data_IF_317517170792
#
_entry.id   IF_317517170792
#
_cell.length_a   1.000
_cell.length_b   1.000
_cell.length_c   1.000
_cell.angle_alpha   90.00
_cell.angle_beta   90.00
_cell.angle_gamma   90.00
#
_symmetry.space_group_name_H-M   'P 1'
#
loop_
_entity.id
_entity.type
_entity.pdbx_description
1 polymer ?
#
# COMPACT_ATOMS: atom_id res chain seq x y z
N UNK A 1 -6.07 -4.90 3.56
CA UNK A 1 -7.05 -4.38 2.34
C UNK A 1 -6.29 -3.87 1.29
N UNK A 2 -6.42 -4.02 0.44
CA UNK A 2 -6.21 -3.08 -1.07
C UNK A 2 -7.38 -2.82 -1.69
N UNK A 3 -6.88 -1.24 -2.43
CA UNK A 3 -7.36 -0.78 -2.96
C UNK A 3 -7.11 0.20 -3.94
N UNK A 4 -8.42 0.87 -4.65
CA UNK A 4 -7.65 1.94 -5.70
C UNK A 4 -6.91 3.50 -4.26
N UNK A 5 -6.18 4.21 -4.86
CA UNK A 5 -5.66 5.59 -3.94
C UNK A 5 -6.58 6.55 -3.52
N UNK A 6 -7.26 6.63 -4.86
CA UNK A 6 -8.76 7.83 -4.43
C UNK A 6 -9.36 7.39 -3.26
N UNK A 7 -9.23 6.59 -2.96
CA UNK A 7 -10.47 6.09 -1.93
C UNK A 7 -9.53 6.20 -0.47
N UNK A 8 -8.47 7.14 -0.32
CA UNK A 8 -7.73 6.54 0.86
C UNK A 8 -8.90 7.19 1.96
N UNK A 9 -8.99 8.84 2.08
CA UNK A 9 -9.87 9.40 2.96
C UNK A 9 -10.51 8.66 3.07
N UNK A 10 -11.63 8.43 2.69
CA UNK A 10 -12.96 7.64 2.49
C UNK A 10 -12.99 6.11 3.91
N UNK A 11 -11.92 5.57 3.12
CA UNK A 11 -11.14 4.01 3.52
C UNK A 11 -10.94 4.49 5.45
N UNK A 12 -9.99 5.10 5.28
CA UNK A 12 -9.09 6.16 6.58
C UNK A 12 -11.10 6.29 7.20
N UNK A 13 -11.28 7.05 7.17
CA UNK A 13 -12.66 7.49 7.79
C UNK A 13 -13.25 6.28 8.44
N UNK A 14 -13.58 5.39 7.31
CA UNK A 14 -14.75 4.75 7.77
C UNK A 14 -14.31 3.31 8.92
N UNK A 15 -12.76 3.25 9.10
CA UNK A 15 -12.22 2.24 9.96
C UNK A 15 -12.06 3.12 11.07
N UNK A 16 -11.81 4.44 10.85
CA UNK A 16 -11.91 5.06 12.15
C UNK A 16 -13.02 5.20 12.97
N UNK A 17 -14.44 5.01 12.40
CA UNK A 17 -15.82 5.39 12.32
C UNK A 17 -16.33 3.69 13.08
N UNK A 18 -15.66 3.28 12.81
CA UNK A 18 -15.94 1.70 13.06
C UNK A 18 -14.77 0.70 13.79
N UNK A 19 -13.87 1.67 14.68
CA UNK A 19 -13.17 1.49 16.20
C UNK A 19 -12.09 0.58 15.07
N UNK A 20 -11.28 0.91 13.80
CA UNK A 20 -10.16 0.21 13.69
C UNK A 20 -9.11 1.66 12.81
N UNK A 21 -8.39 1.35 13.87
CA UNK A 21 -7.46 2.62 13.53
C UNK A 21 -6.34 1.94 12.36
N UNK A 22 -6.16 2.91 11.39
CA UNK A 22 -5.42 2.60 10.16
C UNK A 22 -3.73 2.52 10.83
N UNK A 23 -2.78 1.30 10.49
CA UNK A 23 -1.59 1.46 10.86
C UNK A 23 -0.76 1.68 10.14
N UNK A 24 -0.83 1.08 9.02
CA UNK A 24 0.23 0.87 7.90
C UNK A 24 -0.63 1.29 6.64
N UNK A 25 0.09 1.95 5.59
CA UNK A 25 -0.12 2.17 4.18
C UNK A 25 0.69 1.71 3.50
N UNK A 26 0.94 1.58 2.52
CA UNK A 26 1.92 1.31 1.20
C UNK A 26 1.45 1.68 -0.22
N UNK A 27 1.92 2.77 -0.67
CA UNK A 27 1.47 3.10 -2.15
C UNK A 27 2.46 1.92 -3.04
N UNK A 28 1.33 1.53 -4.26
CA UNK A 28 2.04 0.57 -5.15
C UNK A 28 1.84 1.56 -6.58
N UNK A 29 2.90 1.66 -7.19
CA UNK A 29 2.96 2.20 -8.48
C UNK A 29 3.73 1.30 -9.46
N UNK A 30 2.87 1.06 -10.55
CA UNK A 30 3.45 0.59 -12.08
C UNK A 30 4.79 0.86 -12.22
N UNK A 31 5.35 1.89 -12.35
CA UNK A 31 6.56 2.23 -12.41
C UNK A 31 6.48 3.75 -11.95
N UNK A 32 8.27 3.65 -11.86
CA UNK A 32 8.89 5.38 -11.43
C UNK A 32 8.25 6.33 -12.55
N UNK A 33 7.89 7.29 -11.80
CA UNK A 33 7.69 8.59 -12.00
C UNK A 33 5.52 8.48 -12.54
N UNK A 34 4.93 7.24 -12.54
CA UNK A 34 3.46 6.92 -12.86
C UNK A 34 3.14 7.32 -11.25
N UNK A 35 1.49 7.73 -11.13
CA UNK A 35 0.87 8.10 -10.59
C UNK A 35 0.67 6.48 -9.31
N UNK A 36 0.40 6.48 -8.18
CA UNK A 36 0.20 5.63 -7.79
C UNK A 36 -1.70 4.82 -7.59
N UNK A 37 -1.71 3.38 -8.32
CA UNK A 37 -2.60 3.12 -8.95
C UNK A 37 -3.16 1.36 -7.84
N UNK A 38 -2.08 1.55 -6.79
CA UNK A 38 -3.33 0.79 -5.96
C UNK A 38 -2.46 1.03 -4.62
N UNK A 39 -3.05 0.71 -3.37
CA UNK A 39 -2.93 1.05 -1.88
C UNK A 39 -3.27 -0.01 -1.26
N UNK A 40 -1.91 -0.20 -0.25
CA UNK A 40 -2.05 -1.38 0.72
C UNK A 40 -2.10 -0.59 2.02
N UNK A 41 -3.57 -0.78 2.53
CA UNK A 41 -3.95 -0.48 4.23
C UNK A 41 -3.81 -1.56 5.04
N UNK A 42 -3.88 -1.32 5.91
CA UNK A 42 -4.35 -2.57 7.36
C UNK A 42 -4.19 -1.43 8.47
N UNK A 43 -5.09 -2.17 9.39
CA UNK A 43 -5.76 -1.53 10.43
C UNK A 43 -6.02 -2.38 11.36
N UNK A 44 -6.06 -2.10 13.00
CA UNK A 44 -6.49 -2.85 14.16
C UNK A 44 -7.12 -2.35 14.82
N UNK A 45 -8.29 -3.27 15.74
CA UNK A 45 -9.28 -2.93 16.25
C UNK A 45 -9.00 -2.36 17.24
N UNK A 46 -9.50 -1.27 18.05
CA UNK A 46 -9.28 -0.78 19.21
C UNK A 46 -7.84 -0.20 19.04
N UNK A 47 -6.60 -0.17 18.33
CA UNK A 47 -5.75 0.53 18.43
C UNK A 47 -5.10 2.16 18.75
N UNK A 48 -4.33 2.49 19.63
CA UNK A 48 -3.58 4.04 19.20
C UNK A 48 -3.58 4.88 18.02
N UNK A 49 -3.40 6.02 18.25
CA UNK A 49 -3.21 6.62 16.46
C UNK A 49 -1.71 6.53 16.70
N UNK A 50 -1.75 5.85 15.44
CA UNK A 50 0.06 5.69 14.94
C UNK A 50 -0.27 5.04 13.55
N UNK A 51 0.23 6.01 12.57
CA UNK A 51 -0.14 5.61 11.28
C UNK A 51 1.73 5.34 10.84
N UNK A 52 1.96 4.26 9.92
CA UNK A 52 3.31 3.97 9.49
C UNK A 52 3.11 3.88 7.57
N UNK A 53 3.69 5.38 7.16
CA UNK A 53 3.81 5.22 5.52
C UNK A 53 5.19 4.16 5.06
N UNK A 54 4.97 3.29 4.32
CA UNK A 54 5.75 2.33 4.25
C UNK A 54 6.53 2.39 2.85
N UNK A 55 8.00 2.27 3.01
CA UNK A 55 7.97 2.59 1.45
C UNK A 55 7.51 2.04 0.31
N UNK A 56 7.50 2.76 -0.54
CA UNK A 56 6.44 2.09 -2.37
C UNK A 56 7.11 0.88 -2.73
N UNK A 57 6.13 0.40 -3.74
CA UNK A 57 6.50 -0.88 -4.11
C UNK A 57 6.23 -0.14 -5.58
N UNK A 58 7.27 -0.80 -6.77
CA UNK A 58 7.18 -0.06 -8.12
C UNK A 58 7.16 -1.63 -8.73
N UNK A 59 5.73 -1.65 -9.48
CA UNK A 59 5.73 -3.23 -10.28
C UNK A 59 6.74 -3.16 -11.02
N UNK A 60 7.20 -2.59 -11.97
CA UNK A 60 8.04 -2.63 -13.40
C UNK A 60 8.97 -1.47 -13.17
N UNK A 61 10.37 -1.96 -13.72
CA UNK A 61 11.14 -1.26 -14.43
C UNK A 61 10.91 -0.75 -15.55
N UNK A 62 11.69 0.54 -16.28
CA UNK A 62 11.64 1.32 -17.44
C UNK A 62 11.56 0.59 -18.24
N UNK A 63 11.80 -0.93 -18.75
CA UNK A 63 12.01 -1.96 -20.04
C UNK A 63 10.94 -2.99 -19.47
N UNK A 64 10.04 -2.78 -18.82
CA UNK A 64 9.04 -3.43 -18.01
C UNK A 64 8.96 -5.06 -17.74
N UNK A 65 10.34 -5.20 -16.87
CA UNK A 65 10.41 -5.75 -16.39
C UNK A 65 10.08 -5.95 -15.03
N UNK A 66 9.80 -6.60 -13.96
CA UNK A 66 9.15 -6.88 -12.90
C UNK A 66 10.45 -6.11 -12.03
N UNK A 67 10.88 -4.68 -11.28
CA UNK A 67 11.66 -4.80 -10.06
C UNK A 67 12.20 -6.32 -9.26
N UNK A 68 13.25 -5.82 -8.94
CA UNK A 68 13.66 -6.91 -7.81
C UNK A 68 13.35 -7.33 -6.56
N UNK A 69 12.87 -5.82 -5.90
CA UNK A 69 11.39 -6.06 -5.17
C UNK A 69 9.82 -6.50 -5.15
N UNK A 70 9.75 -6.77 -6.50
CA UNK A 70 8.39 -7.37 -7.31
C UNK A 70 8.87 -8.94 -7.31
N UNK A 71 10.01 -8.90 -8.03
CA UNK A 71 10.59 -10.38 -8.00
C UNK A 71 10.38 -11.27 -6.92
N UNK A 72 10.53 -10.84 -6.02
CA UNK A 72 11.23 -11.12 -4.31
C UNK A 72 9.59 -11.79 -3.80
N UNK A 73 8.88 -10.38 -3.65
CA UNK A 73 7.18 -10.53 -3.07
C UNK A 73 6.88 -11.67 -4.02
N UNK A 74 7.00 -11.98 -5.62
CA UNK A 74 6.08 -12.64 -6.22
C UNK A 74 6.40 -14.62 -6.21
N UNK A 75 8.06 -14.49 -6.03
CA UNK A 75 8.72 -15.78 -5.94
C UNK A 75 8.81 -16.10 -5.12
N UNK A 76 9.35 -15.44 -3.86
CA UNK A 76 10.19 -15.55 -2.56
C UNK A 76 11.38 -15.62 -3.08
N UNK A 77 12.30 -15.46 -1.78
CA UNK A 77 13.75 -15.82 -1.54
C UNK A 77 14.01 -17.48 -1.79
N UNK A 78 14.67 -17.68 -3.58
CA UNK A 78 15.67 -18.74 -3.47
C UNK A 78 16.98 -19.03 -2.29
#
# INVERSE_FOLDING_TARGET
MVHRPGRLLDIVTTMRNHGIEPKRVQFVYPKMGKEANTLLIEGIKGGKADLKILPPVYVYEENNEYTANMKEMLYGQQ
#
